data_IF_648906511687
#
_entry.id   IF_648906511687
#
_cell.length_a   1.000
_cell.length_b   1.000
_cell.length_c   1.000
_cell.angle_alpha   90.00
_cell.angle_beta   90.00
_cell.angle_gamma   90.00
#
_symmetry.space_group_name_H-M   'P 1'
#
loop_
_entity.id
_entity.type
_entity.pdbx_description
1 polymer ?
#
# COMPACT_ATOMS: atom_id res chain seq x y z
N UNK A 1 14.02 -10.84 7.10
CA UNK A 1 12.67 -11.70 7.42
C UNK A 1 11.75 -11.77 6.42
N UNK A 2 10.61 -12.43 6.57
CA UNK A 2 9.77 -12.46 5.69
C UNK A 2 8.62 -11.62 6.66
N UNK A 3 8.19 -10.23 6.35
CA UNK A 3 7.15 -9.76 7.31
C UNK A 3 5.22 -10.39 6.84
N UNK A 4 5.70 -10.49 5.44
CA UNK A 4 4.17 -11.58 5.17
C UNK A 4 4.47 -12.56 4.48
N UNK A 5 3.48 -13.57 4.70
CA UNK A 5 3.87 -14.89 4.05
C UNK A 5 2.40 -15.12 3.80
N UNK A 6 1.96 -15.24 2.35
CA UNK A 6 0.39 -15.38 1.56
C UNK A 6 0.90 -16.69 1.07
N UNK A 7 0.11 -18.09 1.53
CA UNK A 7 0.53 -19.10 1.16
C UNK A 7 -0.91 -20.26 0.58
N UNK A 8 -0.46 -20.41 -0.68
CA UNK A 8 -1.87 -21.84 -0.86
C UNK A 8 -3.50 -20.27 -1.21
N UNK A 9 -3.42 -19.50 -1.38
CA UNK A 9 -4.49 -18.39 -0.88
C UNK A 9 -6.02 -18.83 -2.28
N UNK A 10 -6.74 -19.22 -1.84
CA UNK A 10 -7.92 -19.10 -2.41
C UNK A 10 -9.28 -18.37 -2.36
N UNK A 11 -9.39 -17.31 -3.07
CA UNK A 11 -10.60 -16.34 -2.60
C UNK A 11 -11.58 -16.40 -3.58
N UNK A 12 -12.84 -16.33 -3.34
CA UNK A 12 -13.77 -16.56 -4.18
C UNK A 12 -15.03 -15.77 -3.75
N UNK A 13 -16.23 -14.86 -4.72
CA UNK A 13 -17.15 -14.16 -4.05
C UNK A 13 -18.69 -15.09 -4.39
N UNK A 14 -19.39 -15.32 -3.91
CA UNK A 14 -20.03 -16.56 -4.50
C UNK A 14 -19.22 -17.73 -5.65
N UNK A 15 -19.58 -17.68 -6.46
CA UNK A 15 -18.98 -18.65 -7.75
C UNK A 15 -17.79 -18.06 -8.62
N UNK A 16 -17.78 -16.66 -8.07
CA UNK A 16 -16.50 -15.85 -8.73
C UNK A 16 -15.07 -16.18 -8.23
N UNK A 17 -14.12 -17.09 -9.03
CA UNK A 17 -12.74 -17.38 -7.99
C UNK A 17 -12.32 -16.51 -8.26
N UNK A 18 -11.86 -15.45 -7.54
CA UNK A 18 -10.29 -14.42 -7.49
C UNK A 18 -8.92 -15.20 -7.96
N UNK A 19 -8.83 -15.93 -6.94
CA UNK A 19 -7.55 -16.22 -6.77
C UNK A 19 -7.42 -18.40 -6.12
N UNK A 20 -6.77 -18.45 -7.06
CA UNK A 20 -6.18 -20.35 -7.48
C UNK A 20 -4.80 -20.55 -7.17
N UNK A 21 -4.92 -20.49 -5.50
CA UNK A 21 -3.03 -21.21 -5.14
C UNK A 21 -2.46 -19.89 -5.48
N UNK A 22 -2.67 -18.91 -4.83
CA UNK A 22 -1.88 -17.99 -4.60
C UNK A 22 -0.77 -17.49 -3.90
N UNK A 23 0.47 -17.49 -3.82
CA UNK A 23 1.28 -17.93 -2.49
C UNK A 23 2.48 -16.57 -3.31
N UNK A 24 2.96 -15.95 -2.02
CA UNK A 24 4.05 -14.59 -2.26
C UNK A 24 4.65 -14.08 -0.65
N UNK A 25 5.55 -13.93 -0.68
CA UNK A 25 6.23 -13.54 0.11
C UNK A 25 6.65 -12.08 0.40
N UNK A 26 6.68 -11.33 1.30
CA UNK A 26 6.88 -9.78 1.79
C UNK A 26 8.27 -10.00 2.58
N UNK A 27 9.20 -8.99 2.30
CA UNK A 27 10.39 -8.92 3.01
C UNK A 27 10.76 -7.69 3.78
N UNK A 28 11.55 -7.74 4.98
CA UNK A 28 11.76 -6.66 6.00
C UNK A 28 12.83 -5.30 5.02
N UNK A 29 12.27 -4.37 5.37
CA UNK A 29 12.63 -3.12 4.16
C UNK A 29 13.00 -2.94 2.77
N UNK A 30 11.66 -3.82 2.31
CA UNK A 30 11.33 -4.07 0.65
C UNK A 30 10.44 -2.73 0.44
N UNK A 31 10.38 -2.32 -0.64
CA UNK A 31 9.02 -1.77 -1.49
C UNK A 31 8.72 -2.83 -2.44
N UNK A 32 7.51 -3.72 -1.93
CA UNK A 32 6.89 -4.86 -2.65
C UNK A 32 5.59 -4.49 -3.29
N UNK A 33 5.23 -4.65 -4.89
CA UNK A 33 4.48 -4.59 -5.68
C UNK A 33 3.28 -5.78 -5.67
N UNK A 34 2.35 -5.22 -5.57
CA UNK A 34 1.05 -6.61 -6.48
C UNK A 34 0.86 -5.76 -7.62
N UNK A 35 1.14 -6.62 -8.74
CA UNK A 35 0.96 -6.03 -10.67
C UNK A 35 0.24 -7.08 -11.07
N UNK A 36 -0.92 -6.84 -11.63
CA UNK A 36 -1.02 -7.55 -12.78
C UNK A 36 -2.49 -6.60 -13.18
N UNK A 37 -3.30 -6.61 -14.28
CA UNK A 37 -4.32 -6.53 -15.24
C UNK A 37 -5.30 -5.94 -14.37
N UNK A 38 -6.66 -5.73 -14.90
CA UNK A 38 -7.65 -5.13 -14.13
C UNK A 38 -8.45 -6.13 -13.56
N UNK A 39 -9.05 -6.17 -12.80
CA UNK A 39 -9.50 -7.66 -12.73
C UNK A 39 -8.96 -8.94 -12.34
N UNK A 40 -7.44 -8.67 -11.68
CA UNK A 40 -6.09 -10.04 -11.57
C UNK A 40 -6.11 -9.93 -9.62
N UNK A 41 -7.32 -9.66 -9.27
CA UNK A 41 -7.44 -9.80 -7.69
C UNK A 41 -6.41 -8.65 -6.76
N UNK A 42 -5.61 -8.00 -7.43
CA UNK A 42 -4.90 -7.06 -6.54
C UNK A 42 -5.28 -6.94 -5.40
N UNK A 43 -5.86 -5.75 -5.30
CA UNK A 43 -6.74 -4.95 -4.25
C UNK A 43 -7.34 -5.95 -3.18
N UNK A 44 -7.95 -7.15 -3.99
CA UNK A 44 -8.60 -8.09 -2.98
C UNK A 44 -7.64 -8.53 -2.10
N UNK A 45 -5.95 -9.25 -2.80
CA UNK A 45 -5.29 -9.97 -1.78
C UNK A 45 -4.63 -9.08 -0.93
N UNK A 46 -4.10 -7.77 -1.11
CA UNK A 46 -4.28 -6.77 -0.59
C UNK A 46 -5.37 -6.62 0.75
N UNK A 47 -6.45 -6.49 0.65
CA UNK A 47 -7.63 -6.31 1.67
C UNK A 47 -7.55 -7.56 2.51
N UNK A 48 -6.79 -8.60 1.85
CA UNK A 48 -6.91 -10.02 2.66
C UNK A 48 -5.64 -9.86 4.02
N UNK A 49 -4.87 -9.10 3.43
CA UNK A 49 -3.56 -8.86 3.95
C UNK A 49 -3.67 -7.73 5.25
N UNK A 50 -5.14 -6.63 4.82
CA UNK A 50 -5.08 -5.89 6.12
C UNK A 50 -6.32 -6.27 7.31
N UNK A 51 -6.74 -7.71 6.89
CA UNK A 51 -7.81 -8.04 7.58
C UNK A 51 -9.25 -7.46 7.37
N UNK A 52 -9.52 -7.01 5.57
CA UNK A 52 -10.76 -6.40 5.49
C UNK A 52 -11.40 -7.62 4.94
N UNK A 53 -10.73 -8.94 4.16
CA UNK A 53 -11.41 -9.56 3.30
C UNK A 53 -10.84 -11.10 3.84
N UNK A 54 -11.20 -12.08 4.00
CA UNK A 54 -10.93 -13.59 4.52
C UNK A 54 -11.07 -14.34 3.17
N UNK A 55 -9.40 -15.15 2.83
CA UNK A 55 -9.74 -16.04 1.85
C UNK A 55 -10.68 -17.40 2.25
N UNK A 56 -11.08 -18.14 1.01
CA UNK A 56 -11.90 -19.34 1.28
C UNK A 56 -10.53 -20.40 1.70
N UNK A 57 -9.30 -20.42 1.22
CA UNK A 57 -8.45 -21.12 2.04
C UNK A 57 -7.25 -20.76 1.54
N UNK A 58 -6.34 -21.16 2.65
CA UNK A 58 -5.16 -20.94 2.43
C UNK A 58 -4.53 -20.04 4.11
N UNK A 59 -3.53 -19.58 4.25
CA UNK A 59 -3.20 -18.88 5.44
C UNK A 59 -2.10 -17.33 4.65
N UNK A 60 -2.23 -16.59 5.79
CA UNK A 60 -1.72 -15.51 5.51
C UNK A 60 -1.17 -14.70 7.03
N UNK A 61 0.19 -15.02 7.07
CA UNK A 61 0.75 -14.53 8.03
C UNK A 61 1.16 -13.25 8.10
N UNK A 62 0.97 -12.31 8.84
CA UNK A 62 1.72 -10.51 9.08
C UNK A 62 2.30 -10.68 10.31
N UNK A 63 3.69 -10.51 10.64
CA UNK A 63 4.68 -10.31 11.84
C UNK A 63 4.52 -11.31 12.50
N UNK A 64 4.91 -12.92 11.55
CA UNK A 64 4.30 -13.89 11.86
C UNK A 64 3.39 -14.72 13.26
N UNK A 65 2.13 -13.86 12.81
CA UNK A 65 0.67 -13.93 13.02
C UNK A 65 -0.25 -14.61 12.47
N UNK A 66 -0.54 -15.64 12.52
CA UNK A 66 -1.34 -15.93 11.53
C UNK A 66 -2.63 -15.48 11.11
N UNK A 67 -3.64 -14.88 10.59
CA UNK A 67 -4.27 -13.77 10.58
C UNK A 67 -5.53 -14.47 10.68
N UNK A 68 -5.76 -15.75 10.58
CA UNK A 68 -7.23 -16.85 10.51
C UNK A 68 -7.30 -16.54 11.96
N UNK A 69 -5.97 -16.73 13.03
CA UNK A 69 -6.19 -17.46 14.07
C UNK A 69 -6.45 -16.37 15.31
N UNK A 70 -6.33 -15.11 14.79
CA UNK A 70 -6.38 -14.02 16.06
C UNK A 70 -7.57 -13.84 16.55
N UNK A 71 -7.55 -13.01 17.77
CA UNK A 71 -8.87 -13.11 18.45
C UNK A 71 -8.97 -11.24 18.12
N UNK A 72 -10.34 -10.99 18.47
CA UNK A 72 -10.53 -9.68 17.83
C UNK A 72 -9.48 -8.66 18.82
N UNK A 73 -8.90 -9.07 19.96
CA UNK A 73 -7.86 -8.02 20.92
C UNK A 73 -6.71 -7.96 20.04
N UNK A 74 -6.28 -9.03 19.83
CA UNK A 74 -5.08 -9.35 18.99
C UNK A 74 -4.95 -9.02 17.36
N UNK A 75 -5.76 -8.88 17.06
CA UNK A 75 -5.95 -8.43 15.72
C UNK A 75 -5.84 -6.90 15.92
N UNK A 76 -6.84 -6.24 16.48
CA UNK A 76 -6.55 -4.71 16.49
C UNK A 76 -5.39 -4.24 16.95
N UNK A 77 -4.61 -5.42 18.02
CA UNK A 77 -3.16 -4.89 18.33
C UNK A 77 -2.15 -5.24 17.32
N UNK A 78 -2.34 -5.66 16.23
CA UNK A 78 -2.04 -6.06 15.00
C UNK A 78 -2.30 -4.87 14.00
N UNK A 79 -2.96 -4.41 13.73
CA UNK A 79 -3.73 -3.08 12.93
C UNK A 79 -2.91 -1.93 13.47
N UNK A 80 -2.71 -1.75 14.42
CA UNK A 80 -2.18 -0.68 15.02
C UNK A 80 -0.24 -0.45 14.66
N UNK A 81 0.22 -2.00 13.96
CA UNK A 81 1.34 -2.08 13.18
C UNK A 81 1.32 -1.76 12.17
N UNK A 82 0.49 -1.03 11.08
CA UNK A 82 0.25 -0.95 10.01
C UNK A 82 -0.21 0.29 9.25
N UNK A 83 0.00 0.95 8.27
CA UNK A 83 -0.92 2.31 7.93
C UNK A 83 -1.32 1.59 6.64
N UNK A 84 -2.49 2.27 6.21
CA UNK A 84 -3.24 2.01 5.13
C UNK A 84 -3.43 2.97 4.73
N UNK A 85 -3.04 3.32 2.91
CA UNK A 85 -3.50 4.45 2.16
C UNK A 85 -4.63 3.55 0.71
N UNK A 86 -5.53 4.45 0.89
CA UNK A 86 -6.61 3.52 0.06
C UNK A 86 -6.70 4.85 -1.35
N UNK A 87 -7.10 4.23 -2.45
CA UNK A 87 -7.51 4.60 -3.83
C UNK A 87 -7.40 5.93 -3.50
N UNK A 88 -8.79 6.51 -3.01
CA UNK A 88 -9.47 7.69 -2.79
C UNK A 88 -8.65 8.04 -1.55
N UNK A 89 -7.71 7.92 -0.46
CA UNK A 89 -7.06 8.28 0.16
C UNK A 89 -8.26 8.20 1.42
N UNK A 90 -9.35 7.69 1.36
CA UNK A 90 -10.32 7.70 2.50
C UNK A 90 -10.47 8.10 3.76
N UNK A 91 -9.93 9.45 3.10
CA UNK A 91 -10.31 10.66 4.74
C UNK A 91 -11.61 11.03 4.65
N UNK A 92 -11.98 11.16 6.22
CA UNK A 92 -13.16 11.77 6.29
C UNK A 92 -13.51 13.13 6.00
N UNK A 93 -14.70 13.29 5.30
CA UNK A 93 -15.04 14.82 4.93
C UNK A 93 -15.08 15.88 5.26
N UNK A 94 -15.88 15.37 6.65
CA UNK A 94 -16.33 16.12 7.61
C UNK A 94 -15.42 16.56 8.52
N UNK A 95 -14.18 15.80 8.45
CA UNK A 95 -13.33 16.41 9.44
C UNK A 95 -11.52 17.11 8.18
N UNK A 96 -11.20 17.67 8.78
CA UNK A 96 -10.13 18.76 9.15
C UNK A 96 -9.05 17.37 8.64
N UNK A 97 -7.55 17.90 7.72
CA UNK A 97 -6.69 17.25 7.85
C UNK A 97 -5.91 16.15 9.26
N UNK A 98 -5.72 17.49 10.01
CA UNK A 98 -5.46 17.30 11.27
C UNK A 98 -6.50 16.52 11.99
N UNK A 99 -7.59 16.70 12.22
CA UNK A 99 -8.49 15.62 12.92
C UNK A 99 -8.64 14.25 12.13
N UNK A 100 -8.27 14.05 11.17
CA UNK A 100 -8.24 13.05 10.27
C UNK A 100 -7.09 11.92 11.01
N UNK A 101 -5.99 12.55 11.01
CA UNK A 101 -4.70 12.07 11.62
C UNK A 101 -4.90 12.23 13.23
N UNK A 102 -5.83 12.87 13.77
CA UNK A 102 -5.32 12.98 15.58
C UNK A 102 -6.69 11.51 15.61
N UNK A 103 -7.58 11.28 14.88
CA UNK A 103 -8.28 10.29 15.61
C UNK A 103 -7.44 9.13 15.26
N UNK A 104 -6.61 8.30 14.81
CA UNK A 104 -6.09 7.44 15.15
C UNK A 104 -5.23 7.39 16.13
N UNK A 105 -5.02 8.72 16.91
CA UNK A 105 -3.98 8.74 17.97
C UNK A 105 -5.16 9.28 18.99
N UNK A 106 -6.22 9.05 19.15
CA UNK A 106 -7.24 9.50 20.19
C UNK A 106 -7.90 7.99 20.44
N UNK A 107 -7.84 7.20 19.22
CA UNK A 107 -8.27 5.74 18.93
C UNK A 107 -7.38 4.93 19.82
N UNK A 108 -5.71 4.99 19.55
CA UNK A 108 -5.10 3.59 19.65
C UNK A 108 -3.57 4.51 20.75
N UNK A 109 -4.07 5.39 22.14
CA UNK A 109 -3.02 5.88 22.53
C UNK A 109 -3.87 6.89 23.70
N UNK A 110 -3.16 7.22 24.52
CA UNK A 110 -3.50 7.83 26.02
C UNK A 110 -2.84 9.33 26.00
N UNK A 111 -2.43 9.67 24.45
CA UNK A 111 -1.47 10.69 24.62
C UNK A 111 -2.06 12.17 25.02
N UNK A 112 -1.48 13.00 25.69
CA UNK A 112 -2.69 14.41 25.92
C UNK A 112 -2.55 15.42 24.48
N UNK A 113 -3.58 16.18 24.68
CA UNK A 113 -4.00 16.84 22.94
C UNK A 113 -2.88 17.57 22.67
N UNK A 114 -1.84 18.38 23.32
CA UNK A 114 -0.71 19.37 23.15
C UNK A 114 0.32 18.47 22.34
N UNK A 115 0.63 17.18 22.78
CA UNK A 115 1.47 16.18 22.15
C UNK A 115 0.71 16.00 20.78
N UNK A 116 -0.36 15.83 20.94
CA UNK A 116 -0.95 15.24 19.37
C UNK A 116 -0.82 15.96 18.28
N UNK A 117 -1.16 17.37 18.67
CA UNK A 117 -0.61 18.47 17.69
C UNK A 117 0.57 18.39 17.39
N UNK A 118 1.46 18.30 18.03
CA UNK A 118 2.52 18.62 17.81
C UNK A 118 3.04 17.28 16.68
N UNK A 119 2.78 16.14 16.93
CA UNK A 119 2.74 15.06 16.56
C UNK A 119 2.13 14.97 14.72
N UNK A 120 0.75 15.74 14.88
CA UNK A 120 0.20 15.87 13.64
C UNK A 120 0.77 16.58 12.64
N UNK A 121 1.59 18.19 13.44
CA UNK A 121 2.66 18.95 12.64
C UNK A 121 3.72 18.01 12.16
N UNK A 122 4.50 17.53 12.92
CA UNK A 122 5.18 16.51 12.26
C UNK A 122 5.00 15.52 10.80
N UNK A 123 4.04 15.04 11.33
CA UNK A 123 3.01 14.33 9.92
C UNK A 123 3.23 14.78 8.77
N UNK A 124 2.98 15.90 8.89
CA UNK A 124 2.26 17.27 8.02
C UNK A 124 3.64 17.37 7.18
N UNK A 125 4.49 17.68 8.01
CA UNK A 125 5.96 18.05 7.62
C UNK A 125 6.50 16.90 6.79
N UNK A 126 6.56 15.61 7.37
CA UNK A 126 6.83 14.39 6.98
C UNK A 126 6.99 14.09 5.82
N UNK A 127 5.37 14.29 5.16
CA UNK A 127 4.50 14.21 3.94
C UNK A 127 4.69 15.41 2.88
N UNK A 128 5.58 16.43 3.24
CA UNK A 128 5.64 17.56 2.68
C UNK A 128 4.36 18.42 2.22
N UNK A 129 3.30 18.22 3.30
CA UNK A 129 1.99 19.22 3.16
C UNK A 129 2.86 20.61 3.57
N UNK A 130 1.56 21.63 3.59
CA UNK A 130 2.21 22.81 4.08
C UNK A 130 1.91 22.79 5.02
N UNK A 131 2.02 23.73 6.09
CA UNK A 131 1.54 23.91 8.02
C UNK A 131 0.03 23.67 7.69
N UNK A 132 -0.18 25.19 7.53
CA UNK A 132 -2.02 25.03 7.18
C UNK A 132 -2.98 24.01 6.43
N UNK A 133 -2.47 23.36 5.70
CA UNK A 133 -3.24 21.97 5.63
C UNK A 133 -4.04 21.23 6.82
N UNK A 134 -3.35 21.83 7.79
CA UNK A 134 -3.97 20.90 8.93
C UNK A 134 -5.11 21.07 9.29
N UNK A 135 -5.66 22.53 8.77
CA UNK A 135 -7.08 23.30 8.91
C UNK A 135 -7.94 23.37 7.89
N UNK A 136 -7.45 22.45 6.51
CA UNK A 136 -7.80 22.39 5.90
C UNK A 136 -9.30 20.67 5.41
N UNK A 137 -10.43 21.23 5.18
CA UNK A 137 -11.32 19.82 4.38
C UNK A 137 -10.65 19.33 3.53
N UNK A 138 -11.16 17.74 3.06
CA UNK A 138 -10.58 17.31 2.10
C UNK A 138 -11.07 17.65 1.07
N UNK A 139 -12.19 18.30 0.75
CA UNK A 139 -12.92 19.17 -0.43
C UNK A 139 -12.02 20.61 -0.88
N UNK A 140 -11.00 20.66 -0.13
CA UNK A 140 -10.27 21.72 -0.23
C UNK A 140 -8.71 21.51 -0.52
N UNK A 141 -8.05 20.50 -1.15
CA UNK A 141 -7.04 19.75 -1.13
C UNK A 141 -7.34 19.31 -2.80
N UNK A 142 -5.96 20.08 -3.17
CA UNK A 142 -5.43 18.97 -4.39
C UNK A 142 -6.08 17.49 -4.56
N UNK A 143 -5.72 17.17 -5.74
CA UNK A 143 -5.61 15.13 -5.70
C UNK A 143 -4.47 14.84 -4.87
N UNK A 144 -3.13 15.68 -5.24
CA UNK A 144 -1.83 14.97 -5.01
C UNK A 144 -1.75 15.80 -3.11
N UNK A 145 -2.40 16.55 -3.03
CA UNK A 145 -2.31 17.04 -0.94
C UNK A 145 -3.32 15.80 -0.40
N UNK A 146 -4.51 15.21 -1.19
CA UNK A 146 -5.55 14.40 -0.49
C UNK A 146 -4.50 13.26 -0.11
N UNK A 147 -4.02 12.77 -1.32
CA UNK A 147 -3.02 11.61 -1.10
C UNK A 147 -1.79 11.86 -0.15
N UNK A 148 -1.02 12.80 0.06
CA UNK A 148 -0.20 13.46 1.31
C UNK A 148 -0.73 13.22 2.07
N UNK A 149 -2.19 13.75 2.51
CA UNK A 149 -2.80 13.91 3.95
C UNK A 149 -3.34 12.75 4.31
N UNK A 150 -3.55 11.35 3.41
CA UNK A 150 -4.13 9.79 4.24
C UNK A 150 -2.91 9.15 3.82
N UNK A 151 -1.90 10.01 3.20
CA UNK A 151 -0.42 9.33 3.77
C UNK A 151 0.34 9.95 5.27
N UNK A 152 -0.08 11.18 5.67
CA UNK A 152 0.55 11.64 6.92
C UNK A 152 -1.02 11.14 7.91
N UNK A 153 -1.99 10.48 7.90
CA UNK A 153 -2.95 9.61 8.48
C UNK A 153 -2.37 7.92 8.39
N UNK A 154 -1.85 7.68 7.62
CA UNK A 154 -1.33 6.22 7.58
C UNK A 154 -0.23 5.73 8.31
N UNK A 155 0.43 7.20 8.44
CA UNK A 155 1.91 7.03 8.98
C UNK A 155 1.81 7.43 10.75
N UNK A 156 0.59 7.97 11.02
CA UNK A 156 0.58 8.33 12.61
C UNK A 156 0.73 7.67 13.77
N UNK A 157 0.59 6.56 13.91
CA UNK A 157 0.87 5.56 14.88
C UNK A 157 2.55 5.17 14.69
N UNK A 158 2.88 5.27 13.50
CA UNK A 158 4.80 5.20 13.62
C UNK A 158 4.44 3.52 13.10
N UNK A 159 3.74 3.42 12.20
CA UNK A 159 3.72 1.56 11.79
C UNK A 159 5.42 1.01 10.81
N UNK A 160 5.43 -0.07 11.14
CA UNK A 160 6.64 -0.57 10.76
C UNK A 160 6.25 -1.17 9.38
N UNK A 161 4.69 -1.35 8.66
CA UNK A 161 4.19 -1.89 7.68
C UNK A 161 3.51 -1.05 6.69
N UNK A 162 3.15 -0.58 5.67
CA UNK A 162 2.74 0.24 4.84
C UNK A 162 1.86 0.10 3.59
N UNK A 163 0.78 -0.24 3.36
CA UNK A 163 0.01 -0.59 2.77
C UNK A 163 -0.75 0.17 1.61
N UNK A 164 -0.53 0.66 0.96
CA UNK A 164 -0.74 1.71 -0.67
C UNK A 164 -1.42 0.93 -1.84
N UNK A 165 -3.10 1.47 -1.64
CA UNK A 165 -3.76 0.98 -2.70
C UNK A 165 -3.85 1.85 -3.99
N UNK A 166 -3.30 1.88 -5.07
CA UNK A 166 -3.40 2.63 -6.27
C UNK A 166 -2.49 4.30 -5.85
N UNK A 167 -1.46 4.63 -4.97
CA UNK A 167 -1.49 5.84 -4.52
C UNK A 167 -0.92 6.64 -5.27
N UNK A 168 -0.86 6.47 -6.53
CA UNK A 168 -0.25 7.61 -7.76
C UNK A 168 -1.24 7.30 -8.46
N UNK A 169 -2.69 6.37 -8.10
CA UNK A 169 -3.92 7.09 -9.06
C UNK A 169 -4.47 8.65 -9.52
N UNK A 170 -4.65 8.76 -10.51
CA UNK A 170 -5.50 10.08 -11.01
C UNK A 170 -4.79 11.49 -10.61
N UNK A 171 -3.34 11.30 -10.49
CA UNK A 171 -2.15 12.20 -10.66
C UNK A 171 -1.37 12.29 -11.61
N UNK A 172 -1.16 13.47 -11.94
CA UNK A 172 -0.37 13.85 -13.08
C UNK A 172 1.27 13.23 -13.28
N UNK A 173 2.16 12.55 -14.02
CA UNK A 173 3.39 12.23 -14.05
C UNK A 173 4.65 12.44 -13.25
N UNK A 174 4.41 14.33 -12.96
CA UNK A 174 5.49 14.56 -12.25
C UNK A 174 4.92 14.84 -10.90
N UNK A 175 3.81 14.92 -10.34
CA UNK A 175 3.23 14.73 -9.05
C UNK A 175 3.46 12.86 -8.54
N UNK A 176 3.62 12.21 -9.45
CA UNK A 176 3.20 10.30 -9.60
C UNK A 176 4.84 9.94 -8.91
N UNK A 177 5.61 10.86 -9.65
CA UNK A 177 6.89 10.56 -9.54
C UNK A 177 7.16 11.51 -7.99
N UNK A 178 7.21 12.27 -8.03
CA UNK A 178 7.37 12.84 -6.75
C UNK A 178 6.87 12.30 -5.42
N UNK A 179 5.32 11.45 -5.52
CA UNK A 179 4.77 11.06 -4.46
C UNK A 179 5.83 9.36 -4.61
N UNK A 180 6.48 9.10 -5.28
CA UNK A 180 7.11 7.76 -5.45
C UNK A 180 8.61 8.13 -4.62
N UNK A 181 9.30 9.17 -5.08
CA UNK A 181 10.36 9.28 -4.34
C UNK A 181 10.09 9.97 -2.62
N UNK A 182 8.78 10.58 -2.50
CA UNK A 182 8.53 10.37 -1.00
C UNK A 182 8.25 9.12 -0.16
N UNK A 183 7.78 8.14 -0.72
CA UNK A 183 7.42 6.98 -0.32
C UNK A 183 9.46 5.89 0.16
N UNK A 184 9.88 6.21 -1.10
CA UNK A 184 11.15 5.93 -1.43
C UNK A 184 12.07 6.14 -0.13
N UNK A 185 11.95 7.73 0.10
CA UNK A 185 12.64 8.24 0.78
C UNK A 185 12.14 8.28 2.96
N UNK A 186 11.09 8.20 2.73
CA UNK A 186 10.40 7.81 4.28
C UNK A 186 10.47 5.68 3.87
N UNK A 187 10.69 5.27 3.59
CA UNK A 187 10.64 3.77 3.30
C UNK A 187 12.42 3.49 4.09
N UNK A 188 13.02 4.29 3.74
CA UNK A 188 14.69 4.42 3.85
C UNK A 188 14.94 4.77 5.75
N UNK A 189 14.49 6.23 5.40
CA UNK A 189 14.33 7.23 6.57
C UNK A 189 13.65 6.27 7.69
N UNK A 190 12.42 5.78 7.72
CA UNK A 190 11.68 4.61 8.90
C UNK A 190 11.90 3.25 8.96
N UNK A 191 12.87 3.06 8.21
CA UNK A 191 12.86 1.25 8.07
C UNK A 191 11.31 0.61 7.39
N UNK A 192 10.63 1.20 7.21
CA UNK A 192 9.33 0.66 6.49
C UNK A 192 9.44 0.08 5.42
N UNK A 193 8.58 -1.25 5.63
CA UNK A 193 8.38 -2.18 4.20
C UNK A 193 7.00 -1.79 3.83
N UNK A 194 6.79 -1.42 2.58
CA UNK A 194 5.73 -1.26 1.68
C UNK A 194 5.15 -2.22 0.94
N UNK A 195 3.87 -2.10 1.12
CA UNK A 195 3.14 -3.14 -0.21
C UNK A 195 2.26 -2.45 -0.83
N UNK A 196 2.42 -2.37 -2.08
CA UNK A 196 1.45 -1.34 -2.85
C UNK A 196 1.27 -2.69 -4.13
N UNK A 197 -0.36 -1.71 -4.00
CA UNK A 197 -0.93 -2.39 -5.78
C UNK A 197 -0.62 -1.02 -6.59
N UNK A 198 -0.15 -1.47 -7.74
CA UNK A 198 0.06 -0.70 -9.08
C UNK A 198 -0.03 -1.09 -10.28
N UNK A 199 -0.22 -0.78 -11.34
CA UNK A 199 -0.56 -0.93 -12.50
C UNK A 199 0.10 0.09 -13.35
N UNK A 200 1.17 1.25 -12.51
CA UNK A 200 2.03 1.87 -13.14
C UNK A 200 3.45 1.17 -13.25
N UNK A 201 3.87 1.09 -14.58
CA UNK A 201 5.30 0.48 -14.72
C UNK A 201 6.60 1.55 -14.69
N UNK A 202 6.41 3.05 -14.84
CA UNK A 202 7.20 4.13 -14.01
C UNK A 202 7.71 3.67 -12.85
N UNK A 203 6.61 3.60 -11.74
CA UNK A 203 6.65 3.15 -10.29
C UNK A 203 7.66 1.93 -9.98
N UNK A 204 7.28 0.83 -11.29
CA UNK A 204 8.02 -0.80 -11.04
C UNK A 204 9.44 -0.45 -10.98
N UNK A 205 9.70 0.28 -11.78
CA UNK A 205 11.27 0.90 -12.59
C UNK A 205 12.05 1.67 -11.71
N UNK A 206 10.74 2.63 -11.15
CA UNK A 206 12.01 3.33 -9.96
C UNK A 206 12.10 2.90 -8.41
N UNK A 207 11.16 2.45 -7.81
CA UNK A 207 11.36 2.14 -6.67
C UNK A 207 10.75 0.99 -6.27
N UNK A 208 10.25 -0.20 -7.20
CA UNK A 208 10.08 -1.60 -6.21
C UNK A 208 11.04 -2.39 -6.27
N UNK A 209 11.43 -2.75 -4.54
CA UNK A 209 12.59 -3.95 -5.03
C UNK A 209 11.95 -4.92 -5.99
N UNK A 210 10.83 -5.91 -5.33
CA UNK A 210 10.32 -7.19 -5.70
C UNK A 210 8.94 -6.91 -5.60
N UNK A 211 8.35 -7.71 -7.12
CA UNK A 211 6.71 -7.56 -6.99
C UNK A 211 6.57 -8.90 -7.16
N UNK A 212 4.96 -9.36 -7.17
CA UNK A 212 4.30 -10.08 -7.42
C UNK A 212 3.62 -9.90 -9.24
N UNK A 213 3.83 -10.81 -9.89
CA UNK A 213 2.45 -10.28 -11.04
C UNK A 213 1.20 -11.61 -11.10
N UNK A 214 0.15 -11.24 -11.10
CA UNK A 214 -0.89 -11.96 -10.88
C UNK A 214 -1.53 -11.85 -12.35
N UNK A 215 -1.94 -12.95 -12.53
CA UNK A 215 -2.74 -13.02 -14.04
C UNK A 215 -3.34 -14.54 -14.23
N UNK A 216 -4.42 -14.60 -14.71
CA UNK A 216 -5.37 -16.22 -14.60
C UNK A 216 -5.59 -16.46 -12.91
N UNK A 217 -5.55 -15.59 -12.50
CA UNK A 217 -6.16 -16.01 -10.74
C UNK A 217 -4.83 -16.67 -10.50
N UNK A 218 -3.93 -16.45 -10.62
CA UNK A 218 -2.73 -17.27 -10.24
C UNK A 218 -1.57 -16.06 -10.56
N UNK A 219 -0.15 -16.82 -9.23
CA UNK A 219 0.67 -15.94 -9.79
C UNK A 219 1.54 -16.30 -10.95
N UNK A 220 1.68 -15.32 -11.78
CA UNK A 220 2.61 -15.54 -13.15
C UNK A 220 4.49 -15.74 -12.74
N UNK A 221 4.80 -14.42 -12.18
CA UNK A 221 5.85 -14.58 -11.62
C UNK A 221 6.43 -13.83 -10.30
N UNK A 222 7.21 -14.38 -9.61
CA UNK A 222 7.36 -13.26 -8.74
C UNK A 222 8.75 -12.99 -8.26
N UNK A 223 9.67 -11.94 -8.11
CA UNK A 223 10.91 -11.68 -7.86
C UNK A 223 11.02 -9.87 -8.17
N UNK A 224 12.18 -9.34 -8.37
CA UNK A 224 12.98 -8.46 -8.79
C UNK A 224 12.79 -8.24 -10.22
N UNK A 225 12.41 -6.84 -10.93
CA UNK A 225 12.14 -6.65 -11.98
C UNK A 225 13.09 -7.60 -13.31
N UNK A 226 14.53 -7.49 -12.66
CA UNK A 226 15.09 -8.47 -13.89
C UNK A 226 14.83 -10.05 -13.73
N UNK A 227 14.84 -10.73 -12.73
CA UNK A 227 14.34 -11.58 -12.31
C UNK A 227 12.71 -12.43 -13.25
N UNK A 228 12.01 -11.31 -13.31
CA UNK A 228 11.03 -11.66 -13.76
C UNK A 228 10.59 -11.45 -15.12
N UNK A 229 11.23 -10.46 -15.95
CA UNK A 229 11.83 -10.57 -17.14
C UNK A 229 12.53 -11.91 -17.90
N UNK A 230 13.19 -12.47 -17.26
CA UNK A 230 13.74 -14.12 -17.69
C UNK A 230 12.37 -15.10 -17.87
N UNK A 231 11.04 -14.72 -16.97
CA UNK A 231 10.35 -15.53 -17.38
C UNK A 231 9.23 -15.70 -18.69
N UNK A 232 9.10 -16.55 -19.49
CA UNK A 232 9.01 -16.84 -20.78
C UNK A 232 7.27 -16.86 -20.82
N UNK A 233 6.53 -15.78 -20.50
CA UNK A 233 4.97 -15.87 -20.64
C UNK A 233 4.20 -14.56 -21.13
N UNK A 234 3.22 -14.80 -21.63
CA UNK A 234 2.22 -13.86 -22.66
C UNK A 234 2.50 -12.71 -21.70
N UNK A 235 1.41 -12.69 -20.64
CA UNK A 235 1.01 -12.08 -19.79
C UNK A 235 2.76 -10.65 -19.22
N UNK A 236 3.80 -11.65 -18.99
CA UNK A 236 5.06 -10.67 -18.88
C UNK A 236 5.30 -10.00 -20.13
N UNK A 237 5.18 -10.26 -21.24
CA UNK A 237 5.59 -9.87 -22.80
C UNK A 237 4.52 -8.68 -22.76
N UNK A 238 3.14 -8.64 -22.55
CA UNK A 238 2.13 -7.61 -22.93
C UNK A 238 2.56 -6.55 -21.94
N UNK A 239 2.95 -7.19 -20.77
CA UNK A 239 3.11 -6.04 -19.35
C UNK A 239 4.21 -4.83 -20.06
N UNK A 240 5.18 -5.72 -20.20
CA UNK A 240 6.47 -5.09 -20.76
C UNK A 240 7.01 -4.94 -21.22
N UNK A 241 6.88 -5.26 -23.04
CA UNK A 241 6.82 -4.89 -24.45
C UNK A 241 6.04 -3.43 -24.65
N UNK A 242 5.02 -3.04 -24.04
CA UNK A 242 4.29 -2.16 -24.19
C UNK A 242 5.19 -0.46 -23.46
N UNK A 243 6.19 -0.67 -23.74
CA UNK A 243 6.88 0.92 -23.62
C UNK A 243 6.39 1.31 -24.67
N UNK A 244 6.26 2.78 -24.63
CA UNK A 244 6.39 3.41 -26.19
C UNK A 244 7.31 3.76 -25.94
N UNK A 245 8.12 2.96 -27.80
CA UNK A 245 9.17 3.41 -28.30
C UNK A 245 9.40 5.08 -28.28
N UNK A 246 10.58 5.51 -27.88
CA UNK A 246 10.57 6.30 -28.63
C UNK A 246 10.09 7.52 -28.79
N UNK A 247 10.79 8.70 -27.99
CA UNK A 247 11.77 9.60 -28.83
C UNK A 247 12.77 9.72 -29.21
N UNK A 248 12.85 9.16 -30.41
CA UNK A 248 13.79 9.11 -31.24
C UNK A 248 13.89 10.88 -31.80
N UNK A 249 14.68 11.47 -31.75
CA UNK A 249 15.71 12.88 -32.29
C UNK A 249 14.67 13.78 -32.64
#
# INVERSE_FOLDING_TARGET
MNIIEARNIITAFGENLIHDNVSCTVRENEIYALLGGSGSGKSTLLREMIMLEKPRSGSIHVFGNDLAKLSLAEAQKLRSKWGVLFQSGALYSSLTVGENIALLYKEYTDLPKKLIHELIRLKIDMVGLPQHAINLYPSELSGGMVKRAALARALALDPKLLFLDEPTSGLDPLSSRQFDTLIQQLRDLLGLTVVMVTHDLDTIHHIVDRFVLLGDKKVIAEGTLNEVLTVKHPIIDYFFQKEPHGIES
#
